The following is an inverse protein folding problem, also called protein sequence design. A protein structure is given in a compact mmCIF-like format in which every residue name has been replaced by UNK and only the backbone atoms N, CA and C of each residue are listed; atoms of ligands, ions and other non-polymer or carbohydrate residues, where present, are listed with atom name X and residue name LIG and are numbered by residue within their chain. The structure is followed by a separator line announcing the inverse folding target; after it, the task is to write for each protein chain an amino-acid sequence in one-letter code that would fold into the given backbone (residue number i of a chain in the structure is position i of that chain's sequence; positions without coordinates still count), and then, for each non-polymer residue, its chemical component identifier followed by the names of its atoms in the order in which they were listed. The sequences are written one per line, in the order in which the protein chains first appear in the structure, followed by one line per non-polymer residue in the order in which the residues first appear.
data_IF_325757446889
#
_entry.id   IF_325757446889
#
_cell.length_a   1.000
_cell.length_b   1.000
_cell.length_c   1.000
_cell.angle_alpha   90.00
_cell.angle_beta   90.00
_cell.angle_gamma   90.00
#
_symmetry.space_group_name_H-M   'P 1'
#
loop_
_entity.id
_entity.type
_entity.pdbx_description
1 polymer ?
#
# COMPACT_ATOMS: atom_id res chain seq x y z
N UNK A 1 -28.21 7.72 2.52
CA UNK A 1 -27.64 7.21 1.54
C UNK A 1 -26.04 7.52 1.33
N UNK A 2 -25.02 6.70 2.57
CA UNK A 2 -23.94 6.95 2.24
C UNK A 2 -23.42 6.31 0.79
N UNK A 3 -22.96 7.16 0.11
CA UNK A 3 -21.66 6.27 -1.30
C UNK A 3 -21.26 6.46 -0.38
N UNK A 4 -20.57 5.22 -0.19
CA UNK A 4 -19.31 4.32 0.34
C UNK A 4 -18.47 4.69 -0.73
N UNK A 5 -17.49 5.64 -0.42
CA UNK A 5 -16.57 6.10 -1.65
C UNK A 5 -15.32 5.37 -1.41
N UNK A 6 -15.30 3.81 -2.08
CA UNK A 6 -13.56 3.07 -1.69
C UNK A 6 -12.84 3.96 -2.17
N UNK A 7 -12.33 3.84 -1.30
CA UNK A 7 -10.34 4.28 -1.60
C UNK A 7 -9.54 2.93 -1.77
N UNK A 8 -8.72 3.07 -2.68
CA UNK A 8 -7.56 2.32 -2.36
C UNK A 8 -6.47 2.95 -2.17
N UNK A 9 -5.15 2.84 -0.98
CA UNK A 9 -4.35 3.71 -0.68
C UNK A 9 -3.35 2.58 -1.43
N UNK A 10 -2.40 3.19 -1.68
CA UNK A 10 -1.06 2.25 -2.42
C UNK A 10 0.72 3.05 -2.07
N UNK A 11 0.66 2.28 -1.37
CA UNK A 11 2.17 2.56 -0.76
C UNK A 11 3.58 1.88 -1.40
N UNK A 12 4.14 3.51 -1.48
CA UNK A 12 4.75 3.52 -2.70
C UNK A 12 6.23 3.39 -1.73
N UNK A 13 7.74 2.49 -2.26
CA UNK A 13 8.57 2.02 -1.31
C UNK A 13 9.63 2.46 -2.54
N UNK A 14 10.90 2.99 -2.17
CA UNK A 14 12.11 3.06 -2.51
C UNK A 14 12.33 2.25 -2.88
N UNK A 15 12.31 1.25 -2.35
CA UNK A 15 13.17 -0.74 -2.61
C UNK A 15 12.16 -1.60 -2.52
N UNK A 16 12.36 -2.03 -3.15
CA UNK A 16 11.31 -3.78 -3.30
C UNK A 16 11.83 -4.75 -2.53
N UNK A 17 12.82 -4.37 -1.72
CA UNK A 17 13.22 -5.21 -0.05
C UNK A 17 12.11 -4.80 0.80
N UNK A 18 11.73 -3.23 0.83
CA UNK A 18 11.10 -2.81 1.59
C UNK A 18 9.36 -3.22 1.54
N UNK A 19 8.78 -3.30 0.29
CA UNK A 19 7.71 -3.23 -0.10
C UNK A 19 7.32 -5.04 0.21
N UNK A 20 8.42 -5.77 0.18
CA UNK A 20 8.46 -7.28 -0.02
C UNK A 20 8.38 -7.61 1.51
N UNK A 21 9.18 -6.46 2.86
CA UNK A 21 9.36 -7.01 4.62
C UNK A 21 7.75 -6.66 4.52
N UNK A 22 7.41 -5.22 4.70
CA UNK A 22 6.47 -4.48 4.82
C UNK A 22 5.11 -5.35 4.38
N UNK A 23 5.02 -6.54 3.13
CA UNK A 23 3.74 -7.52 2.87
C UNK A 23 3.52 -8.31 3.67
N UNK A 24 4.93 -8.71 3.92
CA UNK A 24 5.38 -10.06 5.05
C UNK A 24 4.65 -10.03 6.50
N UNK A 25 5.04 -8.39 7.02
CA UNK A 25 4.70 -8.07 8.19
C UNK A 25 3.02 -7.70 7.88
N UNK A 26 2.62 -7.33 7.23
CA UNK A 26 0.99 -6.65 7.13
C UNK A 26 0.57 -8.35 6.88
N UNK A 27 0.66 -8.85 5.99
CA UNK A 27 0.15 -10.53 6.07
C UNK A 27 0.34 -11.68 7.03
N UNK A 28 1.01 -10.52 7.71
CA UNK A 28 1.04 -12.01 9.46
C UNK A 28 0.21 -11.09 10.31
N UNK A 29 0.38 -9.84 10.57
CA UNK A 29 -1.25 -9.17 10.83
C UNK A 29 -2.70 -9.34 10.97
N UNK A 30 -2.50 -9.85 9.85
CA UNK A 30 -3.93 -9.65 9.05
C UNK A 30 -4.20 -8.67 8.11
N UNK A 31 -3.25 -8.11 7.69
CA UNK A 31 -3.69 -6.96 6.78
C UNK A 31 -3.88 -7.20 5.74
N UNK A 32 -5.04 -7.18 4.60
CA UNK A 32 -5.12 -7.59 3.41
C UNK A 32 -4.39 -6.35 2.63
N UNK A 33 -3.42 -7.10 2.36
CA UNK A 33 -2.46 -5.81 1.22
C UNK A 33 -2.01 -6.48 -0.28
N UNK A 34 -2.10 -6.13 -1.38
CA UNK A 34 -1.38 -6.95 -2.64
C UNK A 34 -0.38 -6.05 -3.04
N UNK A 35 0.51 -6.84 -3.91
CA UNK A 35 1.53 -6.47 -4.32
C UNK A 35 0.91 -6.26 -5.75
N UNK A 36 1.13 -4.78 -6.27
CA UNK A 36 0.87 -4.26 -7.42
C UNK A 36 2.15 -3.49 -8.51
N UNK A 37 2.67 -4.13 -9.44
CA UNK A 37 3.80 -3.55 -10.16
C UNK A 37 3.20 -2.18 -10.56
N UNK A 38 4.46 -1.53 -10.22
CA UNK A 38 4.47 0.14 -10.57
C UNK A 38 4.10 0.21 -11.90
N UNK A 39 3.01 1.47 -12.20
CA UNK A 39 2.67 1.66 -13.43
C UNK A 39 3.97 2.19 -14.02
N UNK A 40 3.99 1.94 -15.54
CA UNK A 40 5.39 2.50 -16.42
C UNK A 40 5.71 3.82 -16.85
N UNK A 41 4.61 5.17 -16.21
CA UNK A 41 4.24 6.23 -15.91
C UNK A 41 5.12 6.81 -14.80
N UNK A 42 5.34 5.59 -13.65
CA UNK A 42 6.36 6.12 -12.20
C UNK A 42 7.93 5.17 -12.64
N UNK A 43 8.39 5.24 -13.90
CA UNK A 43 9.77 4.59 -13.83
C UNK A 43 10.61 6.03 -13.52
N UNK A 44 10.96 5.49 -12.18
CA UNK A 44 12.56 5.40 -11.88
C UNK A 44 12.80 5.21 -10.49
N UNK A 45 12.14 4.69 -9.55
CA UNK A 45 12.33 4.08 -8.40
C UNK A 45 11.49 3.03 -8.29
N UNK A 46 11.87 1.74 -8.16
CA UNK A 46 11.26 0.40 -7.73
C UNK A 46 10.10 -0.08 -8.43
N UNK A 47 10.19 -0.88 -8.84
CA UNK A 47 8.83 -1.16 -9.70
C UNK A 47 7.89 -1.96 -8.98
N UNK A 48 7.53 -2.23 -7.29
CA UNK A 48 6.31 -2.29 -6.97
C UNK A 48 5.78 -1.68 -5.87
N UNK A 49 4.10 -1.69 -5.84
CA UNK A 49 3.62 -1.03 -4.65
C UNK A 49 3.05 -1.91 -3.75
N UNK A 50 2.24 -1.54 -2.45
CA UNK A 50 1.26 -2.27 -1.71
C UNK A 50 0.18 -1.55 -1.83
N UNK A 51 -0.91 -1.96 -2.11
CA UNK A 51 -2.71 -1.75 -2.33
C UNK A 51 -3.01 -2.40 -1.03
N UNK A 52 -3.34 -1.68 -0.36
CA UNK A 52 -3.94 -1.39 0.76
C UNK A 52 -5.44 -0.98 0.62
N UNK A 53 -6.76 -1.45 1.20
CA UNK A 53 -7.94 -0.32 1.16
C UNK A 53 -7.91 -0.04 2.87
N UNK A 54 -9.07 1.13 2.66
CA UNK A 54 -9.00 2.24 3.53
C UNK A 54 -9.26 1.24 5.39
N UNK A 55 -9.95 0.07 4.97
CA UNK A 55 -10.28 -0.57 6.33
C UNK A 55 -8.83 -0.99 7.33
N UNK A 56 -8.07 -1.17 6.38
CA UNK A 56 -7.05 -1.76 6.58
C UNK A 56 -5.75 -1.05 6.69
N UNK A 57 -5.59 0.52 6.28
CA UNK A 57 -4.92 1.53 6.80
C UNK A 57 -4.57 2.13 7.61
N UNK A 58 -4.96 1.75 8.85
CA UNK A 58 -4.95 1.88 10.15
C UNK A 58 -3.67 0.87 10.81
N UNK A 59 -4.22 -0.23 10.32
CA UNK A 59 -3.16 -1.25 10.71
C UNK A 59 -2.02 -1.40 9.94
N UNK A 60 -2.18 -0.74 8.73
CA UNK A 60 -0.76 -1.00 7.98
C UNK A 60 0.12 0.18 8.24
N UNK A 61 -0.60 1.47 8.71
CA UNK A 61 0.45 2.27 9.53
C UNK A 61 0.94 2.38 10.39
N UNK A 62 0.12 1.44 11.54
CA UNK A 62 1.02 0.80 13.18
C UNK A 62 2.04 -0.18 12.37
N UNK A 63 2.34 -1.52 11.49
CA UNK A 63 3.14 -1.86 11.40
C UNK A 63 4.34 -1.28 10.72
N UNK A 64 4.13 -0.36 9.65
CA UNK A 64 5.20 0.48 9.04
C UNK A 64 5.39 1.24 10.37
N UNK A 65 5.12 1.60 11.16
CA UNK A 65 5.78 2.57 12.29
C UNK A 65 6.22 1.50 13.41
N UNK A 66 5.87 0.27 13.37
CA UNK A 66 6.51 -0.52 14.30
C UNK A 66 7.94 -1.55 13.94
N UNK A 67 7.35 -1.56 12.46
CA UNK A 67 8.66 -2.37 11.53
C UNK A 67 9.72 -1.22 11.09
N UNK A 68 9.57 -0.02 11.47
CA UNK A 68 10.75 0.81 10.84
C UNK A 68 10.71 1.13 9.31
N UNK A 69 9.92 0.39 8.39
CA UNK A 69 9.73 0.66 7.11
C UNK A 69 9.57 1.98 6.03
N UNK A 70 10.80 2.14 5.47
CA UNK A 70 11.05 3.05 5.02
C UNK A 70 9.97 3.25 3.55
N UNK A 71 8.90 4.02 3.16
CA UNK A 71 8.23 4.14 2.59
C UNK A 71 8.21 5.72 1.90
N UNK A 72 8.47 5.27 0.84
CA UNK A 72 8.43 7.15 -0.10
C UNK A 72 7.22 7.79 -0.10
N UNK A 73 5.71 6.73 -0.14
CA UNK A 73 4.62 8.02 0.23
C UNK A 73 3.47 6.87 0.20
N UNK A 74 2.20 7.91 0.43
CA UNK A 74 1.44 6.61 -0.01
C UNK A 74 0.32 7.31 -0.43
N UNK A 75 -0.33 7.17 -1.87
CA UNK A 75 -0.87 7.56 -3.06
C UNK A 75 -2.61 7.15 -2.79
N UNK A 76 -3.46 8.00 -2.84
CA UNK A 76 -5.02 7.07 -2.78
C UNK A 76 -5.55 8.08 -3.60
N UNK A 77 -6.04 6.65 -3.96
CA UNK A 77 -6.78 6.54 -5.54
C UNK A 77 -8.23 5.85 -5.32
N UNK A 78 -9.30 7.15 -5.96
CA UNK A 78 -10.50 6.55 -5.56
C UNK A 78 -11.08 5.30 -6.83
N UNK A 79 -11.63 4.41 -6.32
CA UNK A 79 -11.80 3.15 -7.10
C UNK A 79 -13.34 3.73 -8.04
N UNK A 80 -12.77 3.45 -9.25
CA UNK A 80 -13.89 4.16 -10.41
C UNK A 80 -14.78 2.75 -10.92
N UNK A 81 -16.03 2.63 -10.18
CA UNK A 81 -17.02 1.82 -10.57
C UNK A 81 -17.48 2.03 -12.17
N UNK A 82 -17.05 1.15 -13.12
CA UNK A 82 -17.40 1.19 -13.95
C UNK A 82 -18.09 0.34 -14.77
#
# INVERSE_FOLDING_TARGET
MEETEVYNYYILFPNHHEGLHLHKELKKAGVKCSISPTPRAASSFCGISLLVTEEYLQAAKEVIDSCGVRIEGIARIRRKHK
#
